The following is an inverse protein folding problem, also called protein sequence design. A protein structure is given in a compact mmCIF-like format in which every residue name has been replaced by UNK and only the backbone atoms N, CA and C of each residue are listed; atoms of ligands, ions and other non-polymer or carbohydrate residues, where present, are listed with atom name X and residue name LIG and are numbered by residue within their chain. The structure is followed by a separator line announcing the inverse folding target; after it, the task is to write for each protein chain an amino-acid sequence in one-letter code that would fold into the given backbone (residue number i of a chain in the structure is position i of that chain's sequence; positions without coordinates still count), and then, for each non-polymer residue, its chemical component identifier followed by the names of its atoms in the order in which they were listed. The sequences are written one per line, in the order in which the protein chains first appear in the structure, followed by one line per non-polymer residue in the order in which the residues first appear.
data_IF_562190680609
#
_entry.id   IF_562190680609
#
_cell.length_a   1.000
_cell.length_b   1.000
_cell.length_c   1.000
_cell.angle_alpha   90.00
_cell.angle_beta   90.00
_cell.angle_gamma   90.00
#
_symmetry.space_group_name_H-M   'P 1'
#
loop_
_entity.id
_entity.type
_entity.pdbx_description
1 polymer ?
#
# COMPACT_ATOMS: atom_id res chain seq x y z
N UNK A 1 -8.21 -7.06 -7.86
CA UNK A 1 -9.55 -7.94 -8.60
C UNK A 1 -9.84 -8.03 -7.14
N UNK A 2 -11.13 -7.55 -7.54
CA UNK A 2 -12.29 -7.73 -6.27
C UNK A 2 -13.48 -8.77 -6.27
N UNK A 3 -13.11 -9.65 -7.09
CA UNK A 3 -14.53 -11.43 -7.20
C UNK A 3 -14.77 -11.72 -6.11
N UNK A 4 -13.30 -11.66 -5.08
CA UNK A 4 -13.47 -12.66 -3.67
C UNK A 4 -13.06 -11.23 -2.63
N UNK A 5 -13.88 -10.54 -3.20
CA UNK A 5 -13.10 -9.23 -1.75
C UNK A 5 -11.97 -8.86 -2.01
N UNK A 6 -11.35 -8.72 -0.62
CA UNK A 6 -9.95 -8.00 -0.71
C UNK A 6 -8.60 -8.94 -0.29
N UNK A 7 -9.47 -10.31 -0.44
CA UNK A 7 -8.98 -11.54 -0.74
C UNK A 7 -8.34 -11.52 -1.96
N UNK A 8 -9.13 -11.76 -3.09
CA UNK A 8 -8.27 -11.61 -4.52
C UNK A 8 -7.63 -10.13 -5.36
N UNK A 9 -7.52 -9.33 -4.14
CA UNK A 9 -6.40 -8.26 -3.84
C UNK A 9 -5.13 -8.62 -4.47
N UNK A 10 -4.21 -9.89 -3.49
CA UNK A 10 -3.13 -10.28 -3.25
C UNK A 10 -1.82 -10.08 -2.44
N UNK A 11 -0.87 -10.23 -3.08
CA UNK A 11 0.31 -9.67 -1.97
C UNK A 11 0.37 -8.05 -1.99
N UNK A 12 1.22 -7.71 -1.13
CA UNK A 12 1.80 -6.58 -1.68
C UNK A 12 2.19 -6.09 -2.71
N UNK A 13 2.10 -5.08 -3.19
CA UNK A 13 2.27 -4.73 -4.47
C UNK A 13 4.43 -4.39 -4.68
N UNK A 14 4.94 -5.09 -5.01
CA UNK A 14 6.18 -5.76 -5.38
C UNK A 14 6.96 -6.02 -6.81
N UNK A 15 6.78 -4.64 -7.43
CA UNK A 15 7.92 -5.01 -8.46
C UNK A 15 9.49 -5.07 -8.70
N UNK A 16 9.60 -4.71 -7.31
CA UNK A 16 11.10 -4.69 -7.63
C UNK A 16 11.89 -5.92 -6.04
N UNK A 17 10.72 -7.13 -5.95
CA UNK A 17 11.07 -8.28 -5.83
C UNK A 17 11.83 -7.63 -3.86
N UNK A 18 11.79 -6.64 -3.46
CA UNK A 18 12.14 -6.34 -2.75
C UNK A 18 11.46 -7.35 -0.73
N UNK A 19 12.06 -7.33 0.04
CA UNK A 19 11.50 -7.74 1.31
C UNK A 19 10.11 -6.66 1.74
N UNK A 20 9.43 -6.87 2.47
CA UNK A 20 8.38 -5.68 3.53
C UNK A 20 9.71 -4.97 4.43
N UNK A 21 9.01 -3.51 4.32
CA UNK A 21 9.36 -2.92 4.84
C UNK A 21 8.53 -1.44 5.45
N UNK A 22 9.14 -0.50 6.32
CA UNK A 22 8.41 0.76 6.66
C UNK A 22 8.56 1.75 5.32
N UNK A 23 7.41 2.40 5.20
CA UNK A 23 7.64 3.35 4.64
C UNK A 23 8.81 4.63 4.15
N UNK A 24 9.67 4.61 4.76
CA UNK A 24 11.01 4.92 4.62
C UNK A 24 12.32 4.25 4.27
N UNK A 25 12.22 3.04 4.40
CA UNK A 25 13.22 1.62 4.37
C UNK A 25 13.32 1.93 2.87
N UNK A 26 15.06 1.66 2.85
CA UNK A 26 15.90 1.75 1.41
C UNK A 26 14.97 -0.11 0.68
N UNK A 27 14.82 -0.90 1.36
CA UNK A 27 14.25 -1.90 1.27
C UNK A 27 13.07 -2.23 1.53
N UNK A 28 11.83 -1.63 0.71
CA UNK A 28 10.32 -2.03 0.84
C UNK A 28 10.11 -2.31 -0.44
N UNK A 29 8.59 -3.04 -0.50
CA UNK A 29 7.98 -2.99 -1.70
C UNK A 29 7.13 -1.70 -1.97
N UNK A 30 7.29 -1.74 -3.15
CA UNK A 30 6.17 -0.61 -3.50
C UNK A 30 4.88 0.09 -3.22
N UNK A 31 4.64 -1.13 -3.27
CA UNK A 31 3.11 -1.04 -2.09
C UNK A 31 2.85 -0.91 -0.44
N UNK A 32 4.27 -0.54 0.31
CA UNK A 32 4.30 -0.38 1.42
C UNK A 32 3.98 1.21 2.23
N UNK A 33 3.10 1.01 2.42
CA UNK A 33 2.74 3.19 2.34
C UNK A 33 2.55 2.99 3.93
N UNK A 34 2.63 1.92 4.91
CA UNK A 34 2.75 1.97 6.42
C UNK A 34 1.41 2.18 7.15
N UNK A 35 1.47 2.64 8.51
CA UNK A 35 0.23 2.49 9.28
C UNK A 35 -0.01 3.96 8.75
N UNK A 36 -2.03 4.14 9.26
CA UNK A 36 -2.34 5.24 9.58
C UNK A 36 -2.90 5.00 10.63
N UNK A 37 -3.34 6.02 11.23
CA UNK A 37 -3.89 6.50 12.64
C UNK A 37 -5.01 7.13 12.23
N UNK A 38 -5.97 5.92 13.12
CA UNK A 38 -7.13 6.46 13.70
C UNK A 38 -7.40 7.26 14.68
N UNK A 39 -8.41 8.61 14.51
CA UNK A 39 -8.88 9.09 15.91
C UNK A 39 -10.09 8.19 16.83
N UNK A 40 -10.16 9.00 18.13
CA UNK A 40 -11.50 8.16 18.85
C UNK A 40 -12.82 7.75 18.47
N UNK A 41 -13.05 8.60 17.26
CA UNK A 41 -13.99 8.60 16.58
C UNK A 41 -13.69 7.15 15.62
N UNK A 42 -12.54 6.44 15.41
CA UNK A 42 -12.49 5.55 14.17
C UNK A 42 -12.60 6.22 12.42
N UNK A 43 -11.41 7.55 12.48
CA UNK A 43 -11.83 7.97 11.22
C UNK A 43 -10.26 8.16 11.23
N UNK A 44 -9.59 7.84 10.17
CA UNK A 44 -8.36 7.92 10.16
C UNK A 44 -8.02 8.98 8.56
N UNK A 45 -7.55 9.97 9.06
CA UNK A 45 -7.16 11.06 7.81
C UNK A 45 -6.13 10.81 7.50
N UNK A 46 -6.08 10.79 6.26
CA UNK A 46 -4.69 10.02 5.52
C UNK A 46 -4.11 11.09 4.85
N UNK A 47 -2.69 11.81 5.10
CA UNK A 47 -2.19 12.65 3.98
C UNK A 47 -0.40 11.72 4.04
N UNK A 48 -0.42 11.04 2.97
CA UNK A 48 0.89 10.74 3.21
C UNK A 48 2.12 10.50 1.24
N UNK A 49 2.78 11.05 1.54
CA UNK A 49 3.69 11.35 0.56
C UNK A 49 4.63 10.54 -0.06
N UNK A 50 4.87 9.75 -1.10
CA UNK A 50 5.30 8.18 -1.55
C UNK A 50 6.61 8.70 -3.13
N UNK A 51 7.68 8.07 -2.75
CA UNK A 51 8.44 7.76 -3.78
C UNK A 51 8.58 6.87 -4.63
N UNK A 52 8.07 5.28 -4.20
CA UNK A 52 8.06 4.37 -4.63
C UNK A 52 6.70 4.38 -5.85
N UNK A 53 5.49 4.50 -4.97
CA UNK A 53 4.19 4.19 -5.96
C UNK A 53 4.26 5.45 -7.19
N UNK A 54 3.70 5.02 -8.21
CA UNK A 54 3.81 6.03 -9.39
C UNK A 54 2.37 5.64 -10.36
N UNK A 55 1.91 6.85 -11.19
CA UNK A 55 0.71 6.44 -12.01
C UNK A 55 1.13 6.24 -13.25
N UNK A 56 2.20 5.80 -13.34
CA UNK A 56 2.95 5.37 -14.67
C UNK A 56 4.03 4.23 -14.57
N UNK A 57 4.91 3.29 -15.53
CA UNK A 57 5.47 2.84 -15.47
C UNK A 57 5.78 1.20 -14.68
N UNK A 58 6.82 1.28 -14.38
CA UNK A 58 7.18 0.19 -13.77
C UNK A 58 6.76 0.04 -12.36
N UNK A 59 6.06 1.17 -11.73
CA UNK A 59 5.97 1.16 -10.28
C UNK A 59 4.11 2.04 -10.06
N UNK A 60 3.51 1.27 -11.60
CA UNK A 60 2.13 1.83 -11.94
C UNK A 60 1.26 1.33 -10.82
N UNK A 61 0.73 1.88 -9.94
CA UNK A 61 -0.52 1.93 -9.13
C UNK A 61 -1.99 1.84 -9.61
N UNK A 62 -2.21 2.52 -10.66
CA UNK A 62 -3.36 2.17 -11.31
C UNK A 62 -3.99 1.15 -11.83
N UNK A 63 -5.52 0.73 -11.10
CA UNK A 63 -6.00 -0.12 -11.77
C UNK A 63 -5.77 -1.41 -10.78
N UNK A 64 -4.87 -0.98 -9.31
CA UNK A 64 -4.51 -1.87 -8.21
C UNK A 64 -5.31 -1.34 -7.00
N UNK A 65 -5.70 -2.06 -6.00
CA UNK A 65 -5.94 -1.93 -4.60
C UNK A 65 -5.69 -1.31 -3.78
N UNK A 66 -6.51 -0.63 -3.21
CA UNK A 66 -5.40 -0.29 -1.72
C UNK A 66 -6.47 -0.89 -0.49
N UNK A 67 -5.48 -1.51 0.48
CA UNK A 67 -6.04 -2.45 1.49
C UNK A 67 -5.80 -1.62 2.75
N UNK A 68 -6.78 -1.23 3.26
CA UNK A 68 -6.59 -1.20 5.03
C UNK A 68 -6.67 -2.55 5.85
N UNK A 69 -5.77 -2.61 6.92
CA UNK A 69 -5.98 -4.01 7.72
C UNK A 69 -6.28 -2.99 9.08
N UNK A 70 -6.84 -4.68 9.45
CA UNK A 70 -7.41 -4.47 10.68
C UNK A 70 -6.64 -5.13 11.70
N UNK A 71 -5.95 -4.26 12.83
CA UNK A 71 -4.81 -4.66 14.02
C UNK A 71 -4.93 -6.52 14.37
#
# INVERSE_FOLDING_TARGET
DNTNGCMSAGPHFNPGKNEHGGPTDSERHAGDLGNVEANAEGVAKVNITDKQVSLSGPNNIIGRTIVVHAD
#
